data_IF_706376884865
#
_entry.id   IF_706376884865
#
_cell.length_a   1.000
_cell.length_b   1.000
_cell.length_c   1.000
_cell.angle_alpha   90.00
_cell.angle_beta   90.00
_cell.angle_gamma   90.00
#
_symmetry.space_group_name_H-M   'P 1'
#
loop_
_entity.id
_entity.type
_entity.pdbx_description
1 polymer ?
#
# COMPACT_ATOMS: atom_id res chain seq x y z
N UNK A 1 -6.57 49.67 8.68
CA UNK A 1 -6.28 49.74 10.00
C UNK A 1 -5.49 48.61 10.84
N UNK A 2 -3.95 48.50 10.57
CA UNK A 2 -3.40 47.81 11.36
C UNK A 2 -2.37 48.11 12.20
N UNK A 3 -2.23 47.64 13.61
CA UNK A 3 -0.49 48.11 13.95
C UNK A 3 0.12 46.66 14.19
N UNK A 4 1.16 46.03 13.57
CA UNK A 4 2.06 45.47 13.90
C UNK A 4 2.69 46.08 14.47
N UNK A 5 4.13 45.57 15.80
CA UNK A 5 5.45 45.38 15.90
C UNK A 5 5.55 44.81 16.84
N UNK A 6 6.96 44.78 16.45
CA UNK A 6 8.20 43.33 16.24
C UNK A 6 8.64 43.28 17.60
N UNK A 7 8.94 42.14 18.19
CA UNK A 7 10.65 41.52 18.24
C UNK A 7 10.69 41.54 19.85
N UNK A 8 11.37 41.28 20.29
CA UNK A 8 12.36 40.93 21.43
C UNK A 8 12.44 40.78 22.86
N UNK A 9 12.55 39.93 23.81
CA UNK A 9 13.24 39.62 24.70
C UNK A 9 13.37 41.11 26.04
N UNK A 10 12.31 40.66 26.94
CA UNK A 10 13.87 41.31 28.09
C UNK A 10 13.64 40.50 29.57
N UNK A 11 14.47 40.31 29.96
CA UNK A 11 14.64 39.67 30.83
C UNK A 11 14.34 40.42 32.31
N UNK A 12 14.28 40.04 33.82
CA UNK A 12 14.10 40.25 35.17
C UNK A 12 13.95 41.31 35.77
N UNK A 13 12.75 41.65 36.78
CA UNK A 13 13.29 41.63 38.02
C UNK A 13 12.14 42.14 38.80
N UNK A 14 11.24 41.14 40.05
CA UNK A 14 10.83 41.49 41.30
C UNK A 14 11.61 40.77 42.14
N UNK A 15 11.92 41.12 42.85
CA UNK A 15 12.43 40.54 44.41
C UNK A 15 11.23 40.51 45.19
N UNK A 16 10.98 39.54 46.26
CA UNK A 16 10.10 39.01 47.36
C UNK A 16 10.23 37.99 47.80
N UNK A 17 11.24 38.16 48.97
CA UNK A 17 11.18 37.07 50.05
C UNK A 17 9.85 36.49 50.43
N UNK A 18 9.87 34.76 50.38
CA UNK A 18 8.87 34.26 50.81
C UNK A 18 10.10 33.32 52.10
N UNK A 19 10.33 32.69 53.27
CA UNK A 19 10.80 32.39 54.01
C UNK A 19 9.81 30.86 53.92
N UNK A 20 10.96 29.53 54.04
CA UNK A 20 10.91 28.41 54.57
C UNK A 20 9.55 27.32 54.06
N UNK A 21 9.49 26.55 52.97
CA UNK A 21 8.60 25.33 52.67
C UNK A 21 9.85 24.56 52.56
N UNK A 22 10.45 23.13 53.10
CA UNK A 22 10.97 21.99 52.64
C UNK A 22 10.32 21.61 51.95
N UNK A 23 11.08 21.30 50.61
CA UNK A 23 10.22 20.52 49.56
C UNK A 23 10.65 18.83 49.63
N UNK A 24 9.63 18.15 49.98
CA UNK A 24 9.86 16.72 50.05
C UNK A 24 10.00 15.93 49.00
N UNK A 25 10.62 15.07 48.81
CA UNK A 25 11.35 14.24 47.88
C UNK A 25 9.70 13.66 46.73
N UNK A 26 9.99 14.28 45.63
CA UNK A 26 9.44 13.79 44.79
C UNK A 26 10.28 12.01 43.70
N UNK A 27 9.28 11.61 43.82
CA UNK A 27 9.55 10.47 43.03
C UNK A 27 9.01 10.29 41.57
N UNK A 28 10.25 10.32 41.47
CA UNK A 28 10.54 10.18 39.68
C UNK A 28 9.52 9.10 38.96
N UNK A 29 8.67 8.76 37.91
CA UNK A 29 8.10 7.89 37.78
C UNK A 29 9.16 6.79 36.80
N UNK A 30 9.09 5.27 36.73
CA UNK A 30 9.92 5.17 36.12
C UNK A 30 10.19 5.28 34.82
N UNK A 31 11.25 5.52 33.73
CA UNK A 31 11.26 5.13 32.20
C UNK A 31 10.24 4.17 31.65
N UNK A 32 9.80 4.35 30.92
CA UNK A 32 9.05 3.12 29.47
C UNK A 32 9.65 2.53 29.43
N UNK A 33 9.59 0.78 29.25
CA UNK A 33 10.60 -0.03 28.40
C UNK A 33 11.13 0.06 27.10
N UNK A 34 12.14 -0.33 27.39
CA UNK A 34 12.54 -0.17 25.50
C UNK A 34 12.14 -0.97 24.68
N UNK A 35 12.08 -0.21 23.79
CA UNK A 35 11.25 -1.35 22.38
C UNK A 35 12.10 -2.46 22.09
N UNK A 36 11.88 -4.21 21.54
CA UNK A 36 12.17 -4.59 21.42
C UNK A 36 13.27 -4.53 20.16
N UNK A 37 14.50 -5.38 20.23
CA UNK A 37 15.42 -5.24 19.29
C UNK A 37 14.56 -5.87 18.01
N UNK A 38 15.12 -5.51 16.35
CA UNK A 38 14.49 -5.85 15.35
C UNK A 38 14.96 -7.01 15.10
N UNK A 39 14.63 -8.32 14.65
CA UNK A 39 15.21 -9.64 14.61
C UNK A 39 15.69 -9.06 13.14
N UNK A 40 17.00 -10.70 13.48
CA UNK A 40 17.91 -10.78 12.52
C UNK A 40 17.28 -10.65 11.37
N UNK A 41 18.29 -10.08 9.91
CA UNK A 41 17.79 -10.42 8.45
C UNK A 41 17.86 -12.04 8.30
N UNK A 42 16.86 -12.65 7.66
CA UNK A 42 17.22 -13.88 7.23
C UNK A 42 18.04 -13.86 6.07
N UNK A 43 18.49 -14.89 5.78
CA UNK A 43 19.81 -15.49 4.68
C UNK A 43 19.51 -15.30 3.49
N UNK A 44 20.10 -14.61 2.56
CA UNK A 44 20.43 -13.86 1.71
C UNK A 44 19.45 -15.03 0.52
N UNK A 45 18.83 -14.78 -0.56
CA UNK A 45 18.92 -15.63 -1.54
C UNK A 45 19.81 -16.33 -2.47
N UNK A 46 19.88 -17.67 -2.62
CA UNK A 46 21.03 -17.82 -3.69
C UNK A 46 21.76 -16.89 -5.06
N UNK A 47 22.71 -16.69 -5.63
CA UNK A 47 22.86 -16.09 -6.65
C UNK A 47 22.13 -16.92 -7.55
N UNK A 48 21.53 -16.71 -9.18
CA UNK A 48 21.09 -16.92 -9.63
C UNK A 48 19.71 -17.89 -10.11
N UNK A 49 18.79 -17.31 -8.81
CA UNK A 49 17.63 -17.00 -9.02
C UNK A 49 17.11 -15.99 -10.17
N UNK A 50 17.07 -16.53 -11.32
CA UNK A 50 16.10 -15.69 -12.43
C UNK A 50 14.46 -16.15 -12.35
N UNK A 51 13.89 -14.92 -11.72
CA UNK A 51 12.62 -14.64 -11.68
C UNK A 51 12.11 -15.04 -12.82
N UNK A 52 11.59 -16.04 -13.14
CA UNK A 52 9.98 -16.26 -14.24
C UNK A 52 9.20 -15.81 -14.44
N UNK A 53 9.21 -15.14 -12.86
CA UNK A 53 7.83 -14.56 -12.27
C UNK A 53 7.39 -13.28 -13.25
N UNK A 54 6.02 -13.38 -14.25
CA UNK A 54 4.97 -12.57 -14.73
C UNK A 54 5.02 -11.13 -14.09
N UNK A 55 5.91 -10.94 -13.06
CA UNK A 55 5.34 -9.64 -12.25
C UNK A 55 6.82 -9.19 -12.03
N UNK A 56 7.61 -9.47 -12.53
CA UNK A 56 9.05 -8.65 -12.74
C UNK A 56 9.04 -7.27 -13.43
N UNK A 57 7.47 -6.48 -13.06
CA UNK A 57 6.89 -5.03 -13.66
C UNK A 57 7.96 -3.79 -13.05
N UNK A 58 8.27 -3.71 -12.25
CA UNK A 58 8.61 -2.53 -11.79
C UNK A 58 9.91 -1.86 -12.56
N UNK A 59 10.20 -1.76 -13.89
CA UNK A 59 11.14 -1.12 -14.83
C UNK A 59 10.43 0.22 -15.52
N UNK A 60 9.13 0.33 -15.90
CA UNK A 60 8.32 1.45 -16.08
C UNK A 60 7.24 2.15 -15.22
N UNK A 61 7.11 1.77 -13.85
CA UNK A 61 6.14 2.07 -13.09
C UNK A 61 6.50 3.22 -12.48
N UNK A 62 6.62 4.65 -12.56
CA UNK A 62 6.45 5.82 -11.69
C UNK A 62 5.47 5.99 -10.27
N UNK A 63 5.98 5.51 -9.15
CA UNK A 63 4.61 5.57 -8.35
C UNK A 63 4.96 6.85 -8.38
N UNK A 64 3.91 7.61 -8.82
CA UNK A 64 3.52 9.16 -7.98
C UNK A 64 3.97 10.09 -7.55
N UNK A 65 4.48 10.47 -7.92
CA UNK A 65 4.58 12.35 -7.66
C UNK A 65 4.81 12.73 -5.97
N UNK A 66 5.80 11.82 -5.21
CA UNK A 66 6.86 12.27 -4.17
C UNK A 66 7.53 13.01 -4.74
N UNK A 67 7.58 14.73 -4.41
CA UNK A 67 8.77 15.80 -4.63
C UNK A 67 9.59 15.32 -4.41
N UNK A 68 10.86 15.82 -4.34
CA UNK A 68 12.03 16.69 -4.25
C UNK A 68 12.42 16.78 -5.63
N UNK A 69 12.95 18.12 -5.14
CA UNK A 69 13.09 18.94 -6.44
C UNK A 69 14.47 18.48 -7.67
N UNK A 70 14.31 18.55 -8.39
CA UNK A 70 15.01 18.61 -9.92
C UNK A 70 14.38 18.35 -11.10
N UNK A 71 14.81 19.36 -12.02
CA UNK A 71 14.13 19.59 -13.08
C UNK A 71 13.69 18.88 -13.95
N UNK A 72 12.25 18.91 -14.23
CA UNK A 72 11.35 17.57 -15.29
C UNK A 72 12.13 18.26 -16.64
N UNK A 73 12.01 17.07 -16.74
CA UNK A 73 11.71 17.02 -18.59
C UNK A 73 10.27 17.30 -19.08
N UNK A 74 10.07 18.03 -19.94
CA UNK A 74 9.10 18.71 -20.11
C UNK A 74 7.88 17.61 -21.06
N UNK A 75 8.51 16.47 -21.31
CA UNK A 75 7.55 15.57 -21.92
C UNK A 75 6.69 14.93 -20.57
N UNK A 76 5.94 15.73 -20.05
CA UNK A 76 4.73 14.81 -18.94
C UNK A 76 4.19 13.43 -19.74
N UNK A 77 4.06 12.39 -18.49
CA UNK A 77 3.74 11.14 -18.50
C UNK A 77 2.34 11.17 -19.89
N UNK A 78 2.40 10.50 -21.02
CA UNK A 78 1.59 10.21 -21.71
C UNK A 78 0.97 8.91 -21.60
N UNK A 79 -0.36 8.14 -22.26
CA UNK A 79 -1.26 7.69 -22.34
C UNK A 79 -0.98 6.20 -22.49
N UNK A 80 -0.60 5.10 -22.86
CA UNK A 80 0.06 4.15 -23.47
C UNK A 80 -0.66 3.30 -24.47
N UNK A 81 -2.18 4.11 -24.04
CA UNK A 81 -3.11 3.50 -25.36
C UNK A 81 -3.18 4.17 -26.43
N UNK A 82 -3.37 6.01 -26.55
CA UNK A 82 -3.58 7.00 -27.38
C UNK A 82 -2.71 8.07 -27.08
N UNK A 83 -1.68 8.00 -26.75
CA UNK A 83 -0.52 9.12 -26.41
C UNK A 83 -1.01 10.15 -25.75
N UNK A 84 -2.16 10.44 -25.59
CA UNK A 84 -2.34 11.90 -25.16
C UNK A 84 -1.90 12.09 -23.95
N UNK A 85 -1.72 13.38 -23.28
CA UNK A 85 -0.56 13.66 -22.43
C UNK A 85 -2.15 13.04 -20.63
N UNK A 86 -0.99 12.86 -19.97
CA UNK A 86 -1.89 12.35 -18.57
C UNK A 86 -1.58 13.25 -17.53
N UNK A 87 -2.07 13.27 -16.95
CA UNK A 87 -2.35 14.12 -15.45
C UNK A 87 -1.55 13.22 -14.24
N UNK A 88 -0.87 13.89 -13.39
CA UNK A 88 -0.07 13.22 -12.74
C UNK A 88 -0.65 12.41 -11.49
N UNK A 89 -2.13 12.81 -11.18
CA UNK A 89 -2.95 11.65 -11.15
C UNK A 89 -3.96 11.11 -12.32
N UNK A 90 -3.90 9.96 -12.27
CA UNK A 90 -4.17 9.28 -13.66
C UNK A 90 -4.76 7.76 -13.05
N UNK A 91 -5.74 7.12 -14.60
CA UNK A 91 -6.18 5.86 -13.98
C UNK A 91 -5.19 4.84 -14.94
N UNK A 92 -5.39 3.43 -14.28
CA UNK A 92 -4.51 2.53 -14.99
C UNK A 92 -5.17 1.61 -15.59
N UNK A 93 -4.92 1.13 -16.84
CA UNK A 93 -5.51 -0.24 -17.27
C UNK A 93 -4.48 -1.73 -16.75
N UNK A 94 -4.51 -2.70 -17.23
CA UNK A 94 -4.04 -3.34 -16.87
C UNK A 94 -4.22 -4.94 -18.01
N UNK A 95 -3.28 -4.92 -19.12
CA UNK A 95 -2.75 -6.03 -20.05
C UNK A 95 -2.46 -7.05 -19.49
N UNK A 96 -3.97 -7.98 -19.45
CA UNK A 96 -3.77 -9.01 -18.66
C UNK A 96 -2.15 -10.45 -18.90
N UNK A 97 -2.60 -10.28 -20.64
CA UNK A 97 -1.24 -11.10 -20.89
C UNK A 97 -0.11 -10.76 -20.63
N UNK A 98 0.65 -9.88 -20.37
CA UNK A 98 1.85 -9.43 -19.71
C UNK A 98 1.77 -9.25 -18.31
N UNK A 99 0.42 -8.78 -17.58
CA UNK A 99 0.38 -8.39 -16.57
C UNK A 99 0.92 -7.05 -16.56
N UNK A 100 1.14 -6.15 -17.13
CA UNK A 100 1.67 -4.36 -17.10
C UNK A 100 0.25 -3.47 -17.01
N UNK A 101 0.53 -2.80 -15.93
CA UNK A 101 -0.13 -1.54 -15.81
C UNK A 101 0.35 -0.55 -17.08
N UNK A 102 -0.69 0.20 -17.62
CA UNK A 102 -0.66 1.02 -18.37
C UNK A 102 -1.31 2.53 -18.45
N UNK A 103 -0.71 3.54 -18.27
CA UNK A 103 -0.99 4.66 -18.06
C UNK A 103 -2.44 5.08 -19.02
N UNK A 104 -3.46 5.96 -18.52
CA UNK A 104 -4.64 5.46 -19.21
C UNK A 104 -5.25 6.96 -18.72
N UNK A 105 -5.34 8.01 -20.31
CA UNK A 105 -5.92 9.24 -19.91
C UNK A 105 -7.78 8.98 -19.61
N UNK A 106 -8.09 9.98 -19.51
CA UNK A 106 -9.20 9.91 -18.95
C UNK A 106 -10.63 9.28 -19.69
N UNK A 107 -10.08 9.51 -20.94
CA UNK A 107 -10.93 9.07 -22.37
C UNK A 107 -10.93 7.91 -22.69
N UNK A 108 -9.68 7.38 -22.67
CA UNK A 108 -9.16 5.40 -22.28
C UNK A 108 -9.96 4.78 -21.43
N UNK A 109 -9.89 5.82 -20.03
CA UNK A 109 -10.61 5.29 -18.87
C UNK A 109 -11.63 4.66 -19.19
N UNK A 110 -12.40 5.64 -19.37
CA UNK A 110 -13.99 6.07 -19.70
C UNK A 110 -14.58 4.84 -21.09
N UNK A 111 -13.72 4.70 -21.71
CA UNK A 111 -13.73 3.31 -22.61
C UNK A 111 -13.47 2.24 -22.69
N UNK A 112 -12.54 1.68 -21.81
CA UNK A 112 -12.14 0.42 -20.64
C UNK A 112 -13.04 0.38 -19.53
N UNK A 113 -13.63 0.84 -19.29
CA UNK A 113 -14.73 0.98 -17.99
C UNK A 113 -15.73 0.19 -18.95
N UNK A 114 -16.71 0.50 -19.87
CA UNK A 114 -17.38 0.42 -20.45
C UNK A 114 -17.42 -1.25 -21.81
N UNK A 115 -16.01 -1.44 -21.64
CA UNK A 115 -15.79 -2.86 -23.18
C UNK A 115 -15.84 -3.40 -21.47
N UNK A 116 -15.22 -3.90 -20.89
CA UNK A 116 -15.68 -4.87 -19.71
C UNK A 116 -17.24 -5.63 -19.36
N UNK A 117 -18.42 -4.72 -19.99
CA UNK A 117 -19.72 -4.92 -19.94
C UNK A 117 -20.16 -5.39 -21.27
N UNK A 118 -19.14 -5.54 -22.42
CA UNK A 118 -19.73 -6.37 -23.60
C UNK A 118 -19.51 -7.56 -23.44
N UNK A 119 -20.63 -8.28 -24.12
CA UNK A 119 -20.62 -9.92 -23.88
C UNK A 119 -19.62 -10.82 -25.15
N UNK A 120 -18.67 -11.17 -24.16
CA UNK A 120 -18.22 -12.76 -25.09
C UNK A 120 -16.45 -12.73 -25.35
N UNK A 121 -15.82 -11.85 -24.54
CA UNK A 121 -14.33 -12.28 -25.32
C UNK A 121 -13.52 -11.73 -23.85
N UNK A 122 -12.24 -12.51 -23.65
CA UNK A 122 -11.18 -12.23 -22.88
C UNK A 122 -10.82 -10.67 -22.91
N UNK A 123 -10.96 -9.82 -22.23
CA UNK A 123 -10.55 -8.29 -22.61
C UNK A 123 -9.18 -8.09 -22.32
N UNK A 124 -8.70 -7.79 -23.24
CA UNK A 124 -6.94 -7.58 -23.47
C UNK A 124 -6.50 -6.59 -22.90
N UNK A 125 -7.22 -5.77 -21.79
CA UNK A 125 -7.27 -4.60 -20.97
C UNK A 125 -8.31 -4.43 -20.04
N UNK A 126 -8.14 -4.99 -18.99
CA UNK A 126 -9.17 -3.96 -17.69
C UNK A 126 -8.53 -3.16 -16.98
N UNK A 127 -9.84 -2.42 -17.05
CA UNK A 127 -9.72 -1.06 -16.40
C UNK A 127 -9.18 -1.03 -14.79
N UNK A 128 -8.20 -0.84 -14.16
CA UNK A 128 -7.85 -0.49 -12.51
C UNK A 128 -9.06 0.14 -12.24
N UNK A 129 -10.34 -0.30 -10.88
CA UNK A 129 -10.93 0.30 -10.55
C UNK A 129 -10.08 1.38 -9.57
N UNK A 130 -11.08 2.32 -8.97
CA UNK A 130 -10.48 3.41 -7.92
C UNK A 130 -11.06 2.72 -6.41
N UNK A 131 -11.81 1.25 -6.34
CA UNK A 131 -12.04 0.88 -4.78
C UNK A 131 -11.10 0.29 -3.75
N UNK A 132 -11.47 1.26 -2.57
CA UNK A 132 -9.92 1.27 -1.90
C UNK A 132 -11.14 1.28 -0.10
N UNK A 133 -10.77 0.23 0.27
CA UNK A 133 -11.70 -0.44 1.71
C UNK A 133 -10.62 -1.15 2.33
N UNK A 134 -10.98 -0.58 4.60
CA UNK A 134 -10.26 -1.22 5.05
C UNK A 134 -11.34 -2.00 5.79
N UNK A 135 -10.67 -3.19 5.99
CA UNK A 135 -11.39 -4.11 6.42
C UNK A 135 -11.46 -4.32 8.03
N UNK A 136 -12.51 -3.22 8.77
CA UNK A 136 -12.01 -3.76 9.92
C UNK A 136 -12.85 -5.29 10.65
N UNK A 137 -11.85 -5.50 11.62
CA UNK A 137 -12.30 -7.28 12.15
C UNK A 137 -12.08 -8.08 11.03
N UNK A 138 -11.01 -7.93 9.88
CA UNK A 138 -10.11 -9.39 9.34
C UNK A 138 -10.33 -10.19 9.88
N UNK A 139 -9.95 -11.39 9.80
CA UNK A 139 -9.46 -12.76 10.20
C UNK A 139 -8.60 -12.85 9.49
N UNK A 140 -7.11 -13.00 10.34
CA UNK A 140 -5.99 -13.54 9.91
C UNK A 140 -4.69 -13.45 11.37
N UNK A 141 -5.20 -15.16 11.54
CA UNK A 141 -4.52 -14.75 12.63
C UNK A 141 -2.72 -15.56 12.43
N UNK A 142 -1.87 -15.28 13.55
CA UNK A 142 -0.40 -15.52 13.71
C UNK A 142 -0.28 -16.96 12.69
N UNK A 143 -0.56 -17.95 13.10
CA UNK A 143 -0.11 -18.91 12.56
C UNK A 143 -0.67 -18.98 10.93
N UNK A 144 -1.64 -18.56 10.88
CA UNK A 144 -1.92 -18.80 8.85
C UNK A 144 -1.05 -17.50 8.64
N UNK A 145 -0.83 -16.15 8.69
CA UNK A 145 0.29 -15.50 8.75
C UNK A 145 1.74 -16.40 8.65
N UNK A 146 2.28 -17.02 9.43
CA UNK A 146 3.27 -17.89 9.13
C UNK A 146 3.48 -18.69 8.12
N UNK A 147 2.09 -19.65 8.16
CA UNK A 147 1.97 -20.33 7.00
C UNK A 147 2.80 -19.28 5.76
N UNK A 148 2.59 -18.33 5.40
CA UNK A 148 2.78 -17.67 4.04
C UNK A 148 3.98 -17.55 3.84
N UNK A 149 4.94 -17.40 4.89
CA UNK A 149 6.53 -17.52 4.83
C UNK A 149 6.55 -16.40 4.53
N UNK A 150 6.64 -15.20 4.28
CA UNK A 150 6.97 -14.02 4.32
C UNK A 150 7.76 -12.97 5.18
N UNK A 151 8.56 -12.93 4.73
CA UNK A 151 10.54 -12.46 5.42
C UNK A 151 10.01 -10.94 5.75
N UNK A 152 8.79 -10.29 4.96
CA UNK A 152 8.48 -8.95 5.94
C UNK A 152 7.12 -8.62 6.27
N UNK A 153 6.95 -7.93 6.80
CA UNK A 153 5.72 -7.65 7.48
C UNK A 153 4.44 -7.03 6.66
N UNK A 154 4.58 -7.04 5.27
CA UNK A 154 3.58 -6.65 4.46
C UNK A 154 3.69 -7.72 3.04
N UNK A 155 2.22 -8.04 2.50
CA UNK A 155 2.09 -8.41 1.50
C UNK A 155 0.80 -8.29 0.81
N UNK A 156 0.54 -8.30 -0.53
CA UNK A 156 -0.67 -8.71 -1.20
C UNK A 156 -0.90 -10.02 -1.78
N UNK A 157 -2.22 -10.42 -1.64
CA UNK A 157 -2.98 -11.00 -2.82
C UNK A 157 -3.77 -10.59 -3.54
N UNK A 158 -3.31 -11.18 -4.95
CA UNK A 158 -4.03 -10.85 -6.36
C UNK A 158 -4.70 -12.18 -6.64
N UNK A 159 -5.83 -12.35 -7.58
CA UNK A 159 -7.08 -13.46 -8.03
C UNK A 159 -6.05 -13.44 -9.13
N UNK A 160 -5.58 -13.97 -10.27
CA UNK A 160 -4.81 -14.47 -11.48
C UNK A 160 -5.52 -14.96 -12.21
N UNK A 161 -6.75 -14.28 -13.34
CA UNK A 161 -7.95 -15.38 -14.37
C UNK A 161 -7.35 -15.91 -14.71
N UNK A 162 -5.67 -16.31 -15.33
CA UNK A 162 -5.44 -16.81 -16.13
C UNK A 162 -5.24 -18.36 -15.89
N UNK A 163 -4.67 -18.70 -14.49
CA UNK A 163 -4.72 -19.59 -13.96
C UNK A 163 -6.08 -20.10 -12.75
N UNK A 164 -6.52 -19.43 -12.56
CA UNK A 164 -7.97 -19.32 -11.47
C UNK A 164 -6.96 -19.46 -9.63
N UNK A 165 -5.61 -19.13 -9.72
CA UNK A 165 -5.20 -18.74 -8.52
C UNK A 165 -5.23 -17.79 -8.16
N UNK A 166 -4.92 -17.83 -6.57
CA UNK A 166 -4.45 -16.56 -5.84
C UNK A 166 -2.81 -16.66 -6.19
N UNK A 167 -2.42 -15.69 -6.08
CA UNK A 167 -0.86 -15.15 -6.37
C UNK A 167 -0.66 -14.50 -4.82
N UNK A 168 0.22 -14.65 -4.21
CA UNK A 168 0.92 -14.10 -2.92
C UNK A 168 2.11 -13.26 -3.15
N UNK A 169 2.46 -11.71 -3.30
CA UNK A 169 3.42 -10.95 -3.28
C UNK A 169 3.89 -10.19 -2.39
N UNK A 170 5.35 -10.30 -2.10
CA UNK A 170 5.83 -9.10 -1.39
C UNK A 170 6.39 -8.32 -1.41
N UNK A 171 6.14 -6.71 -0.76
CA UNK A 171 7.50 -6.07 -1.94
C UNK A 171 8.78 -6.18 -1.34
N UNK A 172 9.98 -5.67 -1.74
CA UNK A 172 11.62 -5.84 -1.94
C UNK A 172 12.09 -4.82 -2.32
N UNK A 173 13.26 -5.14 -1.53
CA UNK A 173 14.46 -3.66 -2.44
C UNK A 173 14.07 -3.94 -3.92
N UNK A 174 14.97 -5.32 -4.02
CA UNK A 174 14.53 -5.50 -5.65
C UNK A 174 13.37 -5.83 -6.79
N UNK A 175 11.85 -5.07 -6.04
CA UNK A 175 11.07 -5.60 -6.33
C UNK A 175 10.26 -6.20 -5.91
N UNK A 176 8.63 -6.54 -6.88
CA UNK A 176 8.22 -7.60 -5.97
C UNK A 176 8.64 -8.98 -6.04
N UNK A 177 8.04 -9.71 -4.95
CA UNK A 177 8.67 -11.22 -5.14
C UNK A 177 7.54 -12.07 -4.86
N UNK A 178 7.03 -12.82 -5.13
CA UNK A 178 6.15 -14.15 -5.24
C UNK A 178 6.53 -15.07 -4.59
N UNK A 179 5.72 -15.38 -3.53
CA UNK A 179 5.78 -16.40 -2.40
C UNK A 179 4.56 -17.21 -2.98
N UNK A 180 4.90 -18.93 -2.13
CA UNK A 180 3.85 -19.38 -2.73
C UNK A 180 2.69 -19.22 -1.63
N UNK A 181 1.60 -19.74 -1.93
CA UNK A 181 -0.23 -19.54 -1.68
C UNK A 181 -0.83 -20.48 -1.94
N UNK A 182 -1.29 -21.37 -0.87
CA UNK A 182 -1.48 -23.13 -0.79
C UNK A 182 -2.96 -22.25 -0.88
N UNK A 183 -3.69 -23.14 -2.31
CA UNK A 183 -5.09 -22.78 -2.67
C UNK A 183 -5.85 -23.04 -1.09
N UNK A 184 -5.32 -24.39 -0.26
CA UNK A 184 -6.42 -24.01 1.31
C UNK A 184 -6.24 -23.11 1.85
N UNK A 185 -5.21 -22.67 2.41
CA UNK A 185 -4.77 -21.31 3.07
C UNK A 185 -5.72 -20.34 2.67
N UNK A 186 -5.71 -19.98 0.96
CA UNK A 186 -6.66 -18.90 0.50
C UNK A 186 -7.72 -19.46 0.53
N UNK A 187 -8.35 -20.11 0.19
CA UNK A 187 -9.83 -20.40 0.74
C UNK A 187 -10.24 -20.52 2.23
N UNK A 188 -9.35 -21.09 3.06
CA UNK A 188 -9.78 -20.50 4.60
C UNK A 188 -9.36 -18.95 4.60
N UNK A 189 -9.02 -18.58 3.70
CA UNK A 189 -9.02 -16.79 4.47
C UNK A 189 -10.44 -16.09 3.85
N UNK A 190 -10.62 -16.80 2.65
CA UNK A 190 -12.06 -15.76 2.16
C UNK A 190 -13.30 -16.84 2.36
N UNK A 191 -13.12 -17.87 3.37
CA UNK A 191 -14.20 -18.19 3.63
C UNK A 191 -14.94 -17.63 5.77
N UNK A 192 -13.28 -17.10 5.74
CA UNK A 192 -13.20 -16.40 7.40
C UNK A 192 -13.64 -14.46 6.76
N UNK A 193 -13.27 -14.23 6.03
CA UNK A 193 -13.52 -13.01 5.18
C UNK A 193 -14.58 -13.12 3.76
N UNK A 194 -15.49 -13.16 3.85
CA UNK A 194 -16.63 -12.93 2.82
C UNK A 194 -16.34 -12.11 1.95
N UNK A 195 -16.25 -10.95 2.40
CA UNK A 195 -15.70 -9.66 1.63
C UNK A 195 -14.66 -10.17 0.09
N UNK A 196 -13.68 -10.91 0.74
CA UNK A 196 -12.48 -11.40 -0.13
C UNK A 196 -13.31 -11.96 -1.52
N UNK A 197 -14.51 -12.15 -1.30
CA UNK A 197 -15.07 -12.99 -2.49
C UNK A 197 -15.90 -11.86 -3.75
N UNK A 198 -15.46 -10.66 -3.58
CA UNK A 198 -16.02 -9.48 -4.16
C UNK A 198 -14.59 -9.01 -4.48
N UNK A 199 -13.46 -9.29 -4.55
CA UNK A 199 -11.78 -9.34 -5.49
C UNK A 199 -12.18 -9.10 -6.85
N UNK A 200 -12.17 -8.27 -7.63
CA UNK A 200 -11.67 -8.23 -9.16
C UNK A 200 -10.55 -8.92 -9.49
N UNK A 201 -10.29 -10.04 -10.33
CA UNK A 201 -9.39 -10.75 -10.08
C UNK A 201 -8.52 -9.97 -10.99
N UNK A 202 -7.11 -9.73 -11.20
CA UNK A 202 -5.69 -9.58 -11.86
C UNK A 202 -5.56 -7.93 -11.17
N UNK A 203 -7.00 -6.91 -11.12
CA UNK A 203 -6.81 -5.64 -10.73
C UNK A 203 -6.93 -5.55 -9.69
N UNK A 204 -7.64 -6.33 -8.53
CA UNK A 204 -7.39 -5.97 -7.26
C UNK A 204 -7.13 -6.87 -6.19
N UNK A 205 -6.12 -6.55 -5.06
CA UNK A 205 -5.65 -6.79 -3.83
C UNK A 205 -6.36 -6.89 -2.80
N UNK A 206 -6.07 -7.92 -2.08
CA UNK A 206 -5.95 -7.75 -0.24
C UNK A 206 -4.42 -7.22 -0.47
N UNK A 207 -4.29 -6.43 0.09
CA UNK A 207 -3.34 -6.00 0.93
C UNK A 207 -2.92 -5.67 2.51
N UNK A 208 -1.89 -6.54 2.76
CA UNK A 208 -1.97 -6.50 4.42
C UNK A 208 -0.57 -5.97 4.55
N UNK A 209 -0.82 -5.36 6.04
CA UNK A 209 0.06 -4.16 6.56
C UNK A 209 -0.26 -4.92 8.42
N UNK A 210 1.22 -5.43 8.31
CA UNK A 210 1.31 -5.51 9.74
C UNK A 210 2.60 -4.68 10.51
N UNK A 211 3.45 -3.85 10.06
CA UNK A 211 4.45 -3.46 10.33
C UNK A 211 4.45 -2.22 11.60
N UNK A 212 3.11 -1.85 12.13
CA UNK A 212 3.01 -1.52 13.03
C UNK A 212 1.91 -1.86 14.26
N UNK A 213 1.69 -1.13 15.22
CA UNK A 213 1.32 -2.07 16.38
C UNK A 213 -0.64 -2.63 15.94
N UNK A 214 -0.96 -2.13 14.86
CA UNK A 214 -2.33 -2.83 14.70
C UNK A 214 -2.02 -3.29 13.40
N UNK A 215 -2.55 -4.20 12.66
CA UNK A 215 -2.67 -5.27 11.96
C UNK A 215 -4.05 -4.65 10.70
N UNK A 216 -3.11 -4.51 9.70
CA UNK A 216 -4.07 -3.30 8.70
C UNK A 216 -4.27 -4.19 7.74
N UNK A 217 -5.99 -4.55 7.15
CA UNK A 217 -6.10 -5.17 5.88
C UNK A 217 -7.15 -4.64 5.02
N UNK A 218 -6.53 -4.25 3.96
CA UNK A 218 -7.49 -3.53 2.24
C UNK A 218 -7.84 -4.46 1.21
N UNK A 219 -8.76 -3.98 0.88
CA UNK A 219 -8.60 -4.31 -0.48
C UNK A 219 -8.55 -3.03 -1.66
N UNK A 220 -7.54 -3.27 -2.43
CA UNK A 220 -7.18 -1.88 -2.77
C UNK A 220 -6.86 -2.14 -4.54
N UNK A 221 -7.15 -1.08 -5.68
CA UNK A 221 -6.74 -1.86 -6.49
C UNK A 221 -5.04 -1.89 -6.54
N UNK A 222 -4.41 -2.78 -7.69
CA UNK A 222 -3.37 -3.56 -8.27
C UNK A 222 -2.44 -2.02 -8.00
N UNK A 223 -2.63 -1.33 -8.31
CA UNK A 223 -1.95 0.06 -8.70
C UNK A 223 -1.32 0.48 -7.28
N UNK A 224 -1.92 0.72 -6.44
CA UNK A 224 -1.70 0.77 -4.89
C UNK A 224 -0.51 -0.06 -4.49
N UNK A 225 -0.94 -1.38 -4.84
CA UNK A 225 0.18 -2.43 -4.02
C UNK A 225 1.93 -2.15 -4.97
N UNK A 226 1.45 -1.69 -6.61
CA UNK A 226 2.96 -1.93 -7.07
C UNK A 226 3.53 -0.19 -6.59
N UNK A 227 2.68 0.34 -6.32
CA UNK A 227 3.06 1.84 -5.71
C UNK A 227 3.75 1.67 -4.55
N UNK A 228 3.73 0.67 -3.45
CA UNK A 228 4.23 0.96 -2.79
C UNK A 228 5.21 0.04 -2.64
N UNK A 229 5.31 -0.79 -3.77
CA UNK A 229 6.85 -1.88 -4.09
C UNK A 229 7.64 -0.79 -4.59
N UNK A 230 7.20 0.28 -5.70
CA UNK A 230 7.70 1.56 -5.90
C UNK A 230 8.55 2.31 -5.28
N UNK A 231 7.89 2.62 -3.89
CA UNK A 231 8.35 3.09 -2.62
C UNK A 231 9.21 2.65 -2.26
N UNK A 232 9.53 1.35 -2.24
CA UNK A 232 10.27 0.53 -1.29
C UNK A 232 11.52 0.15 -2.45
N UNK A 233 11.20 0.01 -3.31
CA UNK A 233 12.77 0.25 -4.26
C UNK A 233 13.73 1.30 -4.84
N UNK A 234 12.83 2.23 -4.43
CA UNK A 234 13.34 3.77 -4.64
C UNK A 234 13.88 4.30 -3.45
N UNK A 235 13.50 4.31 -2.25
CA UNK A 235 13.70 4.75 -0.89
C UNK A 235 14.42 4.00 0.10
N UNK A 236 14.95 2.30 -0.18
CA UNK A 236 15.59 1.94 0.13
C UNK A 236 16.86 2.25 0.46
N UNK A 237 17.72 1.95 1.49
CA UNK A 237 18.88 2.03 2.10
C UNK A 237 19.70 1.01 2.83
N UNK A 238 20.35 1.13 2.68
CA UNK A 238 21.11 -0.21 3.82
C UNK A 238 20.50 -1.43 4.38
N UNK A 239 21.22 -2.25 4.87
CA UNK A 239 20.38 -3.47 5.18
C UNK A 239 18.63 -3.47 5.86
N UNK A 240 18.54 -2.41 6.72
CA UNK A 240 17.16 -2.01 6.62
C UNK A 240 16.63 -1.33 6.51
N UNK A 241 16.75 -0.66 5.19
CA UNK A 241 15.94 0.61 4.38
C UNK A 241 15.96 1.48 5.02
N UNK A 242 16.86 1.95 6.33
CA UNK A 242 17.14 3.45 7.30
C UNK A 242 15.43 3.53 7.71
N UNK A 243 15.75 5.37 8.27
CA UNK A 243 14.10 5.39 8.80
C UNK A 243 13.84 7.23 7.41
N UNK A 244 14.06 6.73 6.58
CA UNK A 244 13.37 7.46 5.84
C UNK A 244 12.04 6.84 4.79
N UNK A 245 12.58 5.19 4.68
CA UNK A 245 11.62 4.60 4.20
C UNK A 245 10.45 4.13 4.78
N UNK A 246 10.84 3.68 6.24
CA UNK A 246 9.49 3.80 7.06
C UNK A 246 8.57 4.83 7.44
N UNK A 247 9.49 6.34 7.33
CA UNK A 247 8.40 7.23 7.20
C UNK A 247 7.61 7.09 5.87
N UNK A 248 8.20 7.14 4.85
CA UNK A 248 7.44 7.24 3.54
C UNK A 248 6.41 5.98 3.57
N UNK A 249 6.20 4.91 4.14
CA UNK A 249 5.60 3.48 4.26
C UNK A 249 4.54 4.13 5.11
N UNK A 250 4.76 4.46 6.01
CA UNK A 250 3.91 5.00 7.69
C UNK A 250 3.17 6.16 6.49
N UNK A 251 3.77 7.33 5.74
CA UNK A 251 2.64 8.19 4.97
C UNK A 251 1.82 7.76 3.90
N UNK A 252 2.12 6.76 3.62
CA UNK A 252 1.39 5.48 1.82
C UNK A 252 0.47 5.35 2.78
N UNK A 253 0.31 4.55 3.89
CA UNK A 253 -0.58 4.14 4.75
C UNK A 253 -1.87 4.76 5.25
N UNK A 254 -1.01 5.93 5.56
CA UNK A 254 -1.78 6.98 6.14
C UNK A 254 -2.71 7.53 5.37
N UNK A 255 -1.86 8.04 3.90
CA UNK A 255 -3.05 8.48 2.56
C UNK A 255 -3.80 7.76 2.34
N UNK A 256 -3.37 6.09 2.16
CA UNK A 256 -4.75 4.73 1.94
C UNK A 256 -5.99 5.12 2.96
N UNK A 257 -5.44 5.17 3.94
CA UNK A 257 -6.51 5.00 4.89
C UNK A 257 -7.55 5.94 5.19
N UNK A 258 -6.95 7.49 4.58
CA UNK A 258 -7.95 9.03 4.20
C UNK A 258 -8.91 8.38 2.95
N UNK A 259 -8.44 7.68 2.64
CA UNK A 259 -8.91 7.33 0.30
C UNK A 259 -9.92 6.38 0.49
N UNK A 260 -9.76 5.74 1.76
CA UNK A 260 -10.18 3.80 2.21
C UNK A 260 -11.42 4.64 2.63
N UNK A 261 -12.78 4.02 2.11
CA UNK A 261 -13.84 3.33 3.24
C UNK A 261 -14.07 2.06 4.26
N UNK A 262 -14.22 2.48 5.71
CA UNK A 262 -14.44 0.95 6.43
C UNK A 262 -15.39 -0.01 6.00
N UNK A 263 -14.66 -1.02 5.96
CA UNK A 263 -16.37 -2.19 6.10
C UNK A 263 -15.69 -3.16 6.75
N UNK A 264 -16.99 -3.99 7.02
CA UNK A 264 -16.69 -5.47 8.26
C UNK A 264 -16.35 -5.93 7.14
N UNK A 265 -15.45 -7.43 7.51
CA UNK A 265 -15.36 -8.45 6.51
C UNK A 265 -16.09 -9.15 6.33
N UNK A 266 -17.77 -9.21 6.86
CA UNK A 266 -19.02 -9.61 6.16
C UNK A 266 -19.40 -8.98 5.24
N UNK A 267 -18.99 -8.28 5.11
CA UNK A 267 -19.75 -7.13 3.87
C UNK A 267 -19.51 -7.88 2.43
N UNK A 268 -20.26 -8.41 1.87
CA UNK A 268 -20.78 -9.14 0.50
C UNK A 268 -21.70 -8.15 -0.59
N UNK A 269 -20.94 -6.92 -0.41
CA UNK A 269 -21.56 -5.74 -1.05
C UNK A 269 -22.04 -5.68 -2.68
N UNK A 270 -21.15 -6.99 -3.33
CA UNK A 270 -21.43 -6.95 -4.50
C UNK A 270 -22.06 -8.14 -5.19
N UNK A 271 -22.79 -8.80 -3.93
CA UNK A 271 -23.98 -9.72 -4.25
C UNK A 271 -25.40 -8.88 -4.45
N UNK A 272 -25.61 -8.06 -3.67
CA UNK A 272 -26.27 -7.25 -3.95
C UNK A 272 -26.99 -6.16 -5.55
N UNK A 273 -26.06 -6.41 -6.48
CA UNK A 273 -26.61 -5.30 -7.23
C UNK A 273 -25.99 -5.95 -8.87
N UNK A 274 -26.34 -7.07 -8.85
CA UNK A 274 -26.51 -8.08 -10.05
C UNK A 274 -27.95 -9.03 -10.20
N UNK A 275 -29.16 -8.36 -9.44
CA UNK A 275 -30.52 -8.84 -9.84
C UNK A 275 -31.31 -7.68 -10.03
N UNK A 276 -31.66 -7.96 -11.43
CA UNK A 276 -32.98 -6.80 -12.08
C UNK A 276 -32.36 -5.50 -12.29
N UNK A 277 -31.90 -5.06 -13.91
CA UNK A 277 -32.61 -4.57 -14.93
C UNK A 277 -32.34 -4.97 -16.30
#
# INVERSE_FOLDING_TARGET
MRPGVTGGALRRLIAGELTGVRPGAATVPPAPPAPPSPAPPGPAPPPGYASSSPYDLASSYDPVGVRAGGERREDGERCEVCAAAVAAEHRHLLEVAGRELRCACRACAVLFDRAAAGPGGEARYVLVPDRRWLVEGFVLDDATWAELSIPVRMAFVVEDSATGRAVLVYPSPGGPVESPLEEATWERLRRANPVLRGLATDVEALLVNRTGTVREHWIVPVDDCYALVGLLRTRWKGLAGGPEVWREISSFFTGLRRRSRIVPPADDALGRGKGMA
#
